data_IF_594180277678
#
_entry.id   IF_594180277678
#
_cell.length_a   1.000
_cell.length_b   1.000
_cell.length_c   1.000
_cell.angle_alpha   90.00
_cell.angle_beta   90.00
_cell.angle_gamma   90.00
#
_symmetry.space_group_name_H-M   'P 1'
#
loop_
_entity.id
_entity.type
_entity.pdbx_description
1 polymer ?
#
# COMPACT_ATOMS: atom_id res chain seq x y z
N UNK A 1 3.38 -21.35 -8.95
CA UNK A 1 2.30 -22.89 -8.59
C UNK A 1 1.00 -22.25 -8.43
N UNK A 2 0.42 -22.43 -9.75
CA UNK A 2 -1.16 -21.40 -9.50
C UNK A 2 -1.96 -22.47 -9.06
N UNK A 3 -2.43 -22.23 -7.26
CA UNK A 3 -2.79 -23.24 -6.86
C UNK A 3 -2.83 -23.01 -5.08
N UNK A 4 -1.83 -22.21 -4.90
CA UNK A 4 -1.76 -21.88 -3.28
C UNK A 4 -2.40 -21.01 -2.87
N UNK A 5 -2.97 -20.07 -3.60
CA UNK A 5 -3.60 -18.19 -3.44
C UNK A 5 -4.79 -18.72 -3.36
N UNK A 6 -5.22 -19.42 -4.27
CA UNK A 6 -6.73 -19.38 -4.17
C UNK A 6 -7.50 -20.63 -2.94
N UNK A 7 -6.95 -21.15 -2.25
CA UNK A 7 -6.91 -22.18 -0.95
C UNK A 7 -7.07 -21.16 0.40
N UNK A 8 -6.09 -20.15 0.21
CA UNK A 8 -6.19 -18.72 1.81
C UNK A 8 -6.92 -18.24 1.07
N UNK A 9 -7.51 -17.69 -0.17
CA UNK A 9 -9.00 -16.94 -0.35
C UNK A 9 -9.88 -17.51 0.07
N UNK A 10 -10.10 -18.76 -0.16
CA UNK A 10 -11.02 -19.57 0.37
C UNK A 10 -11.46 -19.75 1.22
N UNK A 11 -10.43 -20.15 2.54
CA UNK A 11 -10.98 -19.87 3.94
C UNK A 11 -11.02 -18.81 4.60
N UNK A 12 -11.12 -17.42 3.64
CA UNK A 12 -12.08 -16.31 4.25
C UNK A 12 -13.24 -16.12 4.14
N UNK A 13 -13.41 -16.25 2.88
CA UNK A 13 -14.35 -16.64 1.64
C UNK A 13 -15.70 -17.26 2.58
N UNK A 14 -15.13 -18.21 3.09
CA UNK A 14 -16.12 -19.62 3.46
C UNK A 14 -16.68 -19.21 4.72
N UNK A 15 -15.68 -18.78 5.84
CA UNK A 15 -15.93 -18.68 7.08
C UNK A 15 -17.41 -17.68 7.16
N UNK A 16 -18.09 -18.25 8.18
CA UNK A 16 -19.23 -17.37 8.16
C UNK A 16 -19.47 -17.00 9.91
N UNK A 17 -18.08 -16.68 10.53
CA UNK A 17 -17.93 -16.31 11.85
C UNK A 17 -17.94 -14.78 11.38
N UNK A 18 -18.48 -13.47 12.31
CA UNK A 18 -18.41 -12.24 11.77
C UNK A 18 -17.01 -11.82 11.89
N UNK A 19 -17.19 -10.68 10.48
CA UNK A 19 -15.53 -10.30 10.58
C UNK A 19 -15.46 -9.14 11.35
N UNK A 20 -16.02 -9.00 12.32
CA UNK A 20 -15.43 -8.01 13.81
C UNK A 20 -14.85 -8.89 14.46
N UNK A 21 -13.66 -8.69 15.04
CA UNK A 21 -13.09 -9.49 16.15
C UNK A 21 -12.10 -10.37 15.33
N UNK A 22 -13.14 -11.12 14.93
CA UNK A 22 -12.35 -12.55 14.37
C UNK A 22 -11.24 -12.16 12.73
N UNK A 23 -11.39 -11.37 11.99
CA UNK A 23 -10.68 -11.03 11.43
C UNK A 23 -10.55 -9.86 10.69
N UNK A 24 -11.17 -8.83 10.94
CA UNK A 24 -10.72 -7.52 10.66
C UNK A 24 -9.78 -7.27 11.43
N UNK A 25 -8.70 -6.84 11.65
CA UNK A 25 -7.56 -5.83 12.29
C UNK A 25 -8.08 -4.54 11.76
N UNK A 26 -7.69 -3.71 13.71
CA UNK A 26 -7.59 -2.32 13.16
C UNK A 26 -6.19 -1.86 13.53
N UNK A 27 -5.81 -0.90 12.36
CA UNK A 27 -4.49 0.20 12.66
C UNK A 27 -4.95 1.66 13.08
N UNK A 28 -4.10 1.98 14.10
CA UNK A 28 -4.52 3.46 14.33
C UNK A 28 -3.41 4.49 13.74
N UNK A 29 -3.89 5.54 13.59
CA UNK A 29 -2.68 6.23 13.28
C UNK A 29 -2.64 7.45 14.06
N UNK A 30 -0.79 7.47 14.02
CA UNK A 30 -0.54 8.49 14.84
C UNK A 30 -0.83 10.05 14.84
N UNK A 31 -1.12 11.20 16.02
CA UNK A 31 -1.67 12.65 15.81
C UNK A 31 -0.53 13.11 14.76
N UNK A 32 -1.41 14.17 14.52
CA UNK A 32 -0.57 15.35 13.65
C UNK A 32 0.28 15.78 14.26
N UNK A 33 2.01 15.91 14.23
CA UNK A 33 2.42 17.20 15.52
C UNK A 33 1.80 18.31 15.61
N UNK A 34 1.41 18.71 14.60
CA UNK A 34 0.44 20.07 14.40
C UNK A 34 -0.69 19.83 15.15
N UNK A 35 -1.43 20.39 16.39
CA UNK A 35 -2.28 20.16 17.52
C UNK A 35 -3.81 20.64 16.42
N UNK A 36 -3.49 21.77 15.61
CA UNK A 36 -4.74 22.42 15.02
C UNK A 36 -4.92 21.27 14.14
N UNK A 37 -4.71 20.26 13.13
CA UNK A 37 -4.37 19.29 12.42
C UNK A 37 -5.45 18.07 12.68
N UNK A 38 -5.63 18.29 14.07
CA UNK A 38 -6.03 17.20 14.42
C UNK A 38 -7.80 17.09 15.17
N UNK A 39 -8.20 18.74 14.81
CA UNK A 39 -9.62 18.52 14.82
C UNK A 39 -10.47 17.59 13.99
N UNK A 40 -11.51 17.64 13.87
CA UNK A 40 -12.13 16.15 13.55
C UNK A 40 -12.63 16.66 12.35
N UNK A 41 -12.93 17.56 11.78
CA UNK A 41 -13.06 18.33 10.30
C UNK A 41 -11.50 17.91 9.76
N UNK A 42 -11.07 18.59 10.23
CA UNK A 42 -9.82 19.05 9.57
C UNK A 42 -8.72 17.83 9.19
N UNK A 43 -8.82 16.87 10.44
CA UNK A 43 -8.20 15.74 10.24
C UNK A 43 -8.89 14.62 8.98
N UNK A 44 -10.02 14.49 8.79
CA UNK A 44 -10.91 13.68 8.17
C UNK A 44 -10.91 14.32 6.46
N UNK A 45 -10.85 16.00 6.66
CA UNK A 45 -11.02 16.14 5.28
C UNK A 45 -9.61 16.04 4.64
N UNK A 46 -7.81 15.82 5.67
CA UNK A 46 -7.33 16.08 5.10
C UNK A 46 -6.34 14.18 4.83
N UNK A 47 -7.39 13.62 5.66
CA UNK A 47 -7.38 11.67 5.43
C UNK A 47 -8.07 11.64 3.94
N UNK A 48 -8.90 11.90 3.95
CA UNK A 48 -10.10 11.42 2.88
C UNK A 48 -9.24 12.36 1.32
N UNK A 49 -8.62 13.36 1.18
CA UNK A 49 -7.84 14.11 0.31
C UNK A 49 -6.75 13.00 0.22
N UNK A 50 -6.00 12.90 0.96
CA UNK A 50 -4.67 11.99 0.73
C UNK A 50 -5.35 10.36 0.56
N UNK A 51 -6.16 10.05 1.14
CA UNK A 51 -7.03 8.62 0.29
C UNK A 51 -7.18 8.44 -1.14
N UNK A 52 -7.50 9.57 -1.57
CA UNK A 52 -7.92 9.86 -3.09
C UNK A 52 -6.55 10.07 -3.50
N UNK A 53 -5.82 10.86 -3.22
CA UNK A 53 -4.53 11.50 -3.72
C UNK A 53 -4.12 9.69 -3.76
N UNK A 54 -3.53 8.57 -3.11
CA UNK A 54 -3.48 7.29 -3.10
C UNK A 54 -4.04 6.44 -4.16
N UNK A 55 -5.14 6.56 -3.88
CA UNK A 55 -6.11 5.75 -5.24
C UNK A 55 -5.71 6.19 -6.69
N UNK A 56 -5.66 7.42 -6.94
CA UNK A 56 -5.37 7.73 -8.47
C UNK A 56 -4.09 8.00 -8.66
N UNK A 57 -3.19 7.95 -7.65
CA UNK A 57 -1.55 7.73 -7.93
C UNK A 57 -1.36 6.37 -8.25
N UNK A 58 -1.95 5.36 -7.58
CA UNK A 58 -2.12 4.11 -7.94
C UNK A 58 -2.99 3.28 -9.36
N UNK A 59 -3.80 4.16 -9.29
CA UNK A 59 -4.83 3.66 -10.50
C UNK A 59 -4.09 4.76 -11.47
N UNK A 60 -3.57 5.18 -11.88
CA UNK A 60 -2.96 5.94 -13.15
C UNK A 60 -1.41 5.15 -13.00
N UNK A 61 -0.96 4.15 -12.39
CA UNK A 61 0.06 3.52 -12.54
C UNK A 61 1.53 4.31 -12.26
N UNK A 62 1.24 5.72 -11.58
CA UNK A 62 2.07 6.36 -10.81
C UNK A 62 2.67 6.20 -9.44
N UNK A 63 2.43 5.23 -8.69
CA UNK A 63 2.95 4.61 -7.42
C UNK A 63 4.06 4.28 -7.65
N UNK A 64 5.41 4.36 -7.18
CA UNK A 64 6.67 3.85 -6.99
C UNK A 64 6.13 2.52 -6.58
N UNK A 65 7.06 1.13 -7.68
CA UNK A 65 7.07 -0.12 -7.06
C UNK A 65 7.04 -0.32 -5.38
N UNK A 66 6.61 -1.27 -5.26
CA UNK A 66 6.97 -1.75 -3.22
C UNK A 66 8.41 -2.68 -3.55
N UNK A 67 9.68 -2.13 -3.49
CA UNK A 67 10.62 -3.10 -3.62
C UNK A 67 11.35 -2.90 -2.29
N UNK A 68 11.63 -3.92 -2.05
CA UNK A 68 12.45 -4.31 -0.70
C UNK A 68 13.90 -4.54 -1.24
N UNK A 69 14.27 -3.08 -0.60
CA UNK A 69 15.83 -3.24 -0.93
C UNK A 69 16.89 -3.88 0.37
N UNK A 70 17.72 -4.79 -0.37
CA UNK A 70 18.67 -5.25 1.04
C UNK A 70 19.79 -4.78 1.26
N UNK A 71 20.26 -3.63 0.05
CA UNK A 71 21.36 -2.92 0.35
C UNK A 71 20.70 -1.57 0.07
N UNK A 72 20.15 -0.81 0.46
CA UNK A 72 19.44 0.44 0.07
C UNK A 72 20.91 1.67 -0.96
N UNK A 73 21.75 1.43 -0.63
CA UNK A 73 22.68 2.39 -0.90
C UNK A 73 22.91 1.75 -2.57
N UNK A 74 22.95 0.83 -2.72
CA UNK A 74 23.31 0.60 -4.40
C UNK A 74 21.81 0.68 -5.29
N UNK A 75 20.74 0.20 -4.06
CA UNK A 75 19.09 0.55 -5.11
C UNK A 75 18.59 1.58 -5.18
N UNK A 76 18.68 2.06 -4.27
CA UNK A 76 17.87 3.58 -4.19
C UNK A 76 18.46 4.58 -4.41
N UNK A 77 18.67 4.68 -5.82
CA UNK A 77 19.44 5.96 -6.75
C UNK A 77 18.77 6.19 -8.22
N UNK A 78 18.89 7.45 -8.00
CA UNK A 78 17.89 7.99 -9.61
C UNK A 78 19.04 7.23 -10.84
N UNK A 79 19.91 6.51 -10.64
CA UNK A 79 20.72 5.66 -11.98
C UNK A 79 19.99 4.19 -12.08
N UNK A 80 19.42 3.56 -10.55
CA UNK A 80 18.36 2.46 -10.53
C UNK A 80 17.69 2.36 -11.05
N UNK A 81 16.55 3.33 -10.67
CA UNK A 81 15.35 3.99 -11.04
C UNK A 81 15.18 4.27 -12.94
N UNK A 82 16.03 4.64 -12.89
CA UNK A 82 16.23 5.23 -14.41
C UNK A 82 16.02 3.67 -15.59
N UNK A 83 17.31 2.97 -14.83
CA UNK A 83 17.90 1.72 -15.64
C UNK A 83 16.25 0.43 -15.58
N UNK A 84 16.08 0.64 -13.95
CA UNK A 84 14.64 -0.08 -14.01
C UNK A 84 13.37 0.18 -15.00
N UNK A 85 13.01 1.24 -15.38
CA UNK A 85 12.16 2.24 -16.20
C UNK A 85 12.49 1.48 -17.76
N UNK A 86 13.32 1.29 -18.29
CA UNK A 86 14.02 0.59 -19.51
C UNK A 86 13.47 -0.79 -19.83
N UNK A 87 13.74 -1.49 -18.61
CA UNK A 87 13.48 -2.58 -18.51
C UNK A 87 11.95 -3.42 -18.99
N UNK A 88 11.94 -4.33 -20.02
CA UNK A 88 10.90 -5.11 -20.37
C UNK A 88 10.53 -5.81 -18.95
N UNK A 89 8.99 -5.93 -18.92
CA UNK A 89 7.96 -6.55 -17.55
C UNK A 89 8.59 -8.03 -17.41
N UNK A 90 9.05 -8.56 -18.33
CA UNK A 90 9.00 -10.06 -18.72
C UNK A 90 10.47 -10.08 -17.46
N UNK A 91 11.30 -9.65 -17.28
CA UNK A 91 12.56 -9.40 -16.86
C UNK A 91 12.77 -8.45 -15.60
N UNK A 92 11.69 -7.58 -15.25
CA UNK A 92 11.80 -6.14 -14.04
C UNK A 92 11.25 -6.64 -12.84
N UNK A 93 11.45 -8.41 -12.39
CA UNK A 93 10.68 -8.56 -11.38
C UNK A 93 11.50 -8.00 -10.32
#
# INVERSE_FOLDING_TARGET
MPGTTLWWFEMYVRDRQPVAINVNPQIKIKDDPNPAKNTQNQRAASLIASSVRFFRTLRDKQLEPDVFHTKPQHSKTALFNNVMKMLPEAISF
#
